data_IF_881906296642
#
_entry.id   IF_881906296642
#
_cell.length_a   1.000
_cell.length_b   1.000
_cell.length_c   1.000
_cell.angle_alpha   90.00
_cell.angle_beta   90.00
_cell.angle_gamma   90.00
#
_symmetry.space_group_name_H-M   'P 1'
#
loop_
_entity.id
_entity.type
_entity.pdbx_description
1 polymer ?
#
# COMPACT_ATOMS: atom_id res chain seq x y z
N UNK A 1 -2.61 -28.04 -43.34
CA UNK A 1 -1.97 -26.45 -42.03
C UNK A 1 -3.45 -25.77 -41.99
N UNK A 2 -4.04 -25.26 -41.04
CA UNK A 2 -4.93 -24.60 -40.49
C UNK A 2 -4.70 -23.29 -40.84
N UNK A 3 -4.93 -22.32 -41.69
CA UNK A 3 -4.82 -20.65 -41.58
C UNK A 3 -5.23 -19.51 -40.55
N UNK A 4 -4.68 -19.61 -39.91
CA UNK A 4 -5.05 -18.97 -38.60
C UNK A 4 -5.64 -17.62 -38.95
N UNK A 5 -7.32 -17.19 -39.04
CA UNK A 5 -7.27 -15.79 -39.20
C UNK A 5 -7.43 -14.64 -39.10
N UNK A 6 -6.64 -13.56 -39.56
CA UNK A 6 -5.98 -12.65 -39.15
C UNK A 6 -6.83 -12.14 -38.35
N UNK A 7 -8.26 -12.09 -38.21
CA UNK A 7 -9.01 -11.28 -37.34
C UNK A 7 -8.78 -12.17 -35.96
N UNK A 8 -8.27 -13.45 -35.78
CA UNK A 8 -8.48 -14.24 -34.33
C UNK A 8 -6.89 -13.77 -34.19
N UNK A 9 -6.24 -13.66 -34.31
CA UNK A 9 -4.63 -13.18 -34.53
C UNK A 9 -4.54 -11.89 -34.01
N UNK A 10 -5.59 -11.05 -34.27
CA UNK A 10 -5.48 -9.70 -33.84
C UNK A 10 -5.95 -9.21 -32.47
N UNK A 11 -7.11 -10.36 -32.70
CA UNK A 11 -7.65 -10.28 -31.46
C UNK A 11 -6.62 -11.08 -30.27
N UNK A 12 -6.14 -11.86 -30.08
CA UNK A 12 -4.97 -12.17 -29.29
C UNK A 12 -4.06 -11.43 -28.86
N UNK A 13 -3.57 -11.11 -30.34
CA UNK A 13 -2.66 -9.85 -29.97
C UNK A 13 -3.03 -8.77 -29.17
N UNK A 14 -4.29 -7.87 -29.49
CA UNK A 14 -5.39 -7.00 -28.37
C UNK A 14 -5.19 -7.60 -26.94
N UNK A 15 -5.55 -9.30 -26.55
CA UNK A 15 -6.08 -9.87 -25.24
C UNK A 15 -4.36 -9.54 -24.63
N UNK A 16 -3.42 -9.85 -25.20
CA UNK A 16 -2.23 -9.55 -24.60
C UNK A 16 -1.73 -8.52 -24.33
N UNK A 17 -1.89 -7.18 -25.29
CA UNK A 17 -1.13 -6.19 -25.17
C UNK A 17 -2.00 -5.58 -23.94
N UNK A 18 -3.52 -5.89 -23.53
CA UNK A 18 -4.54 -5.31 -22.03
C UNK A 18 -3.95 -6.12 -21.47
N UNK A 19 -3.92 -6.71 -21.64
CA UNK A 19 -3.26 -7.89 -19.75
C UNK A 19 -1.56 -7.56 -19.73
N UNK A 20 -0.86 -7.29 -20.60
CA UNK A 20 0.14 -6.62 -20.18
C UNK A 20 0.47 -5.26 -19.59
N UNK A 21 -0.44 -4.47 -20.18
CA UNK A 21 -0.96 -3.27 -19.38
C UNK A 21 -1.79 -3.04 -18.12
N UNK A 22 -2.47 -4.27 -17.99
CA UNK A 22 -3.43 -4.05 -16.36
C UNK A 22 -2.56 -4.80 -16.02
N UNK A 23 -0.84 -5.69 -15.90
CA UNK A 23 -1.05 -6.45 -15.07
C UNK A 23 0.79 -5.18 -14.73
N UNK A 24 0.96 -4.15 -15.37
CA UNK A 24 2.06 -3.20 -15.30
C UNK A 24 1.68 -2.13 -14.52
N UNK A 25 0.58 -1.42 -15.03
CA UNK A 25 -0.10 -0.50 -14.45
C UNK A 25 -0.29 -1.06 -13.18
N UNK A 26 -1.21 -2.13 -13.17
CA UNK A 26 -1.52 -2.70 -11.54
C UNK A 26 0.01 -2.72 -10.83
N UNK A 27 1.15 -3.30 -10.91
CA UNK A 27 2.34 -3.35 -10.17
C UNK A 27 2.73 -1.49 -9.52
N UNK A 28 2.27 -0.68 -10.66
CA UNK A 28 3.32 0.36 -10.68
C UNK A 28 2.37 1.29 -9.70
N UNK A 29 1.20 0.91 -9.80
CA UNK A 29 -0.25 1.58 -8.77
C UNK A 29 0.34 1.01 -7.47
N UNK A 30 0.37 -0.43 -7.07
CA UNK A 30 0.21 -1.09 -5.93
C UNK A 30 1.79 -0.25 -5.85
N UNK A 31 3.19 -0.35 -5.99
CA UNK A 31 4.18 0.16 -5.16
C UNK A 31 4.05 1.69 -5.40
N UNK A 32 3.47 2.63 -5.97
CA UNK A 32 3.37 3.92 -5.93
C UNK A 32 2.40 3.98 -4.26
N UNK A 33 1.57 3.34 -3.85
CA UNK A 33 0.73 3.79 -2.83
C UNK A 33 1.23 2.90 -1.71
N UNK A 34 2.74 2.57 -1.59
CA UNK A 34 3.47 1.74 -0.42
C UNK A 34 4.44 2.89 -0.43
N UNK A 35 4.62 3.99 -0.97
CA UNK A 35 5.34 5.12 -1.09
C UNK A 35 4.96 5.86 0.79
N UNK A 36 6.22 6.27 1.24
CA UNK A 36 6.10 7.49 2.31
C UNK A 36 4.96 8.83 2.30
N UNK A 37 5.59 9.12 0.51
CA UNK A 37 4.51 10.06 0.22
C UNK A 37 2.90 9.73 0.11
N UNK A 38 2.76 8.73 -0.48
CA UNK A 38 0.97 7.91 -0.33
C UNK A 38 0.75 7.92 1.21
N UNK A 39 1.41 7.30 2.26
CA UNK A 39 0.52 7.27 3.55
C UNK A 39 0.87 8.76 4.26
N UNK A 40 1.45 9.91 3.50
CA UNK A 40 1.66 11.12 4.30
C UNK A 40 0.64 12.41 3.80
N UNK A 41 -0.31 11.38 2.82
CA UNK A 41 -1.43 12.29 1.88
C UNK A 41 -2.46 12.41 2.39
N UNK A 42 -2.83 11.55 3.78
CA UNK A 42 -3.86 11.34 4.67
C UNK A 42 -3.26 12.20 5.86
N UNK A 43 -4.50 12.96 6.63
CA UNK A 43 -3.83 13.93 7.72
C UNK A 43 -3.62 12.93 8.89
N UNK A 44 -4.48 12.04 8.77
CA UNK A 44 -4.12 11.07 10.18
C UNK A 44 -2.74 10.14 10.17
N UNK A 45 -1.82 10.14 9.55
CA UNK A 45 -0.60 10.19 9.51
C UNK A 45 0.26 11.03 9.47
N UNK A 46 -0.16 12.18 9.77
CA UNK A 46 0.73 13.43 9.73
C UNK A 46 1.03 13.26 11.62
N UNK A 47 0.68 12.66 12.56
CA UNK A 47 0.97 12.44 13.82
C UNK A 47 1.95 11.12 13.85
N UNK A 48 1.51 10.30 13.77
CA UNK A 48 2.48 8.79 13.64
C UNK A 48 3.81 9.33 12.67
N UNK A 49 3.69 10.86 12.12
CA UNK A 49 5.28 10.54 10.99
C UNK A 49 5.97 11.29 11.99
N UNK A 50 5.47 12.66 12.87
CA UNK A 50 5.89 13.34 13.48
C UNK A 50 6.87 12.73 14.62
N UNK A 51 5.80 11.71 15.23
CA UNK A 51 7.01 10.62 16.37
C UNK A 51 7.99 9.66 15.73
N UNK A 52 7.88 9.46 14.31
CA UNK A 52 8.75 8.66 13.22
C UNK A 52 10.28 9.58 13.59
N UNK A 53 9.74 10.35 12.81
CA UNK A 53 10.96 11.87 12.60
C UNK A 53 11.68 11.95 13.99
N UNK A 54 11.13 11.62 15.48
CA UNK A 54 12.00 11.75 16.27
C UNK A 54 12.55 10.76 16.78
N UNK A 55 12.51 9.70 16.06
CA UNK A 55 12.42 8.09 16.70
C UNK A 55 13.85 7.68 15.87
N UNK A 56 14.62 6.57 16.18
CA UNK A 56 15.78 5.74 15.84
C UNK A 56 15.93 5.28 14.65
N UNK A 57 14.65 5.26 13.47
CA UNK A 57 14.19 4.70 12.38
C UNK A 57 14.22 5.68 11.47
N UNK A 58 14.20 6.77 11.99
CA UNK A 58 14.44 8.14 10.97
C UNK A 58 15.55 8.80 11.15
N UNK A 59 16.69 9.16 12.23
CA UNK A 59 17.99 9.63 12.58
C UNK A 59 18.61 8.55 13.34
N UNK A 60 19.47 7.86 12.47
CA UNK A 60 20.29 6.61 13.23
C UNK A 60 21.72 7.38 12.52
N UNK A 61 22.67 6.75 13.45
CA UNK A 61 24.32 7.12 13.54
C UNK A 61 24.71 6.51 12.29
N UNK A 62 24.07 5.37 11.15
CA UNK A 62 24.29 4.78 9.97
C UNK A 62 24.43 5.58 8.76
N UNK A 63 23.32 6.52 9.58
CA UNK A 63 22.83 7.27 8.04
C UNK A 63 21.74 6.52 7.01
N UNK A 64 21.03 5.42 7.75
CA UNK A 64 20.32 4.68 7.04
C UNK A 64 19.10 4.99 7.60
N UNK A 65 17.80 5.59 6.59
CA UNK A 65 16.46 5.81 7.07
C UNK A 65 15.54 4.83 6.17
N UNK A 66 14.98 4.17 7.74
CA UNK A 66 13.66 3.44 7.42
C UNK A 66 12.47 3.88 6.37
N UNK A 67 12.07 3.43 5.62
CA UNK A 67 10.56 4.28 4.89
C UNK A 67 9.49 3.59 5.38
N UNK A 68 8.61 4.11 5.46
CA UNK A 68 7.39 3.51 6.17
C UNK A 68 7.32 1.94 5.69
N UNK A 69 7.26 1.33 4.64
CA UNK A 69 7.19 0.36 3.65
C UNK A 69 7.66 -0.70 4.82
N UNK A 70 9.20 -0.31 4.75
CA UNK A 70 10.40 -1.47 5.26
C UNK A 70 9.85 -1.78 6.48
N UNK A 71 9.13 -1.50 7.31
CA UNK A 71 8.67 -2.35 8.36
C UNK A 71 7.02 -2.59 7.97
N UNK A 72 6.19 -1.84 7.33
CA UNK A 72 4.23 -1.75 7.49
C UNK A 72 4.10 -2.80 6.17
N UNK A 73 4.98 -3.25 5.69
CA UNK A 73 4.09 -3.95 4.31
C UNK A 73 5.51 -4.54 3.81
N UNK A 74 5.21 -6.18 4.03
CA UNK A 74 5.95 -7.34 3.33
C UNK A 74 6.25 -7.38 1.88
N UNK A 75 7.71 -7.36 2.03
CA UNK A 75 8.21 -7.51 0.61
C UNK A 75 7.99 -8.55 -0.29
N UNK A 76 7.04 -8.53 -1.37
CA UNK A 76 6.80 -9.25 -2.58
C UNK A 76 5.83 -9.79 -1.99
N UNK A 77 5.51 -10.73 -3.64
CA UNK A 77 4.82 -12.21 -3.26
C UNK A 77 3.30 -12.13 -2.88
N UNK A 78 2.80 -13.03 -2.17
CA UNK A 78 1.31 -13.42 -1.92
C UNK A 78 1.34 -12.22 -0.36
N UNK A 79 2.17 -12.36 0.47
CA UNK A 79 1.56 -11.49 1.46
C UNK A 79 1.99 -10.06 1.46
N UNK A 80 2.23 -9.35 0.51
CA UNK A 80 2.68 -7.95 -0.06
C UNK A 80 1.14 -8.33 -0.44
N UNK A 81 0.35 -8.58 -1.06
CA UNK A 81 -0.93 -8.30 -2.05
C UNK A 81 -2.03 -8.65 -0.85
N UNK A 82 -1.72 -9.38 0.31
CA UNK A 82 -2.62 -9.57 1.28
C UNK A 82 -2.73 -8.41 1.73
N UNK A 83 -1.39 -8.08 2.51
CA UNK A 83 -1.25 -6.85 3.16
C UNK A 83 -2.29 -5.54 2.21
N UNK A 84 -1.97 -5.69 1.28
CA UNK A 84 -2.77 -4.24 0.55
C UNK A 84 -4.15 -4.32 0.22
N UNK A 85 -4.61 -5.94 0.07
CA UNK A 85 -5.83 -5.97 0.20
C UNK A 85 -6.60 -5.54 2.11
N UNK A 86 -5.81 -5.97 3.17
CA UNK A 86 -6.24 -5.80 4.53
C UNK A 86 -5.94 -4.14 4.45
N UNK A 87 -4.99 -3.45 4.14
CA UNK A 87 -4.97 -2.19 4.49
C UNK A 87 -6.34 -0.87 3.47
N UNK A 88 -6.61 -1.80 2.25
CA UNK A 88 -7.82 -1.16 1.66
C UNK A 88 -9.06 -0.95 2.94
N UNK A 89 -8.86 -1.36 4.19
CA UNK A 89 -10.31 -1.11 5.64
C UNK A 89 -9.60 0.11 6.01
N UNK A 90 -8.11 1.01 5.76
CA UNK A 90 -8.03 1.95 6.50
C UNK A 90 -8.65 3.39 5.96
N UNK A 91 -8.36 2.95 4.32
CA UNK A 91 -9.14 3.72 3.49
C UNK A 91 -10.55 4.09 3.43
N UNK A 92 -11.57 2.52 3.79
CA UNK A 92 -12.75 2.58 3.70
C UNK A 92 -13.06 3.04 5.03
N UNK A 93 -12.22 3.01 6.36
CA UNK A 93 -12.25 3.74 7.80
C UNK A 93 -12.31 4.94 8.01
N UNK A 94 -10.51 5.89 7.05
CA UNK A 94 -10.99 7.11 6.71
C UNK A 94 -11.90 7.89 6.08
N UNK A 95 -12.29 7.47 4.68
CA UNK A 95 -13.18 8.10 4.24
C UNK A 95 -14.96 7.94 4.07
N UNK A 96 -14.99 6.39 4.63
CA UNK A 96 -16.98 5.82 4.34
C UNK A 96 -17.10 5.62 5.73
N UNK A 97 -16.47 5.28 6.79
CA UNK A 97 -17.19 5.15 7.90
C UNK A 97 -16.47 6.42 9.43
N UNK A 98 -15.13 7.23 8.60
CA UNK A 98 -14.95 8.32 9.50
C UNK A 98 -14.46 7.63 10.96
N UNK A 99 -14.25 6.43 10.99
CA UNK A 99 -14.16 6.13 12.42
C UNK A 99 -12.53 6.16 12.85
N UNK A 100 -11.78 6.98 11.94
CA UNK A 100 -10.12 7.24 12.12
C UNK A 100 -10.23 9.04 11.83
N UNK A 101 -10.96 9.76 11.30
CA UNK A 101 -10.85 10.82 10.96
C UNK A 101 -10.17 12.10 11.45
N UNK A 102 -10.80 11.83 12.88
CA UNK A 102 -10.50 13.01 13.81
C UNK A 102 -9.17 12.63 14.82
N UNK A 103 -8.02 13.38 15.36
CA UNK A 103 -7.31 12.83 16.25
C UNK A 103 -7.76 12.52 17.59
N UNK A 104 -8.83 12.69 17.97
CA UNK A 104 -9.12 12.03 18.58
C UNK A 104 -9.84 10.58 18.71
N UNK A 105 -10.66 10.41 17.56
CA UNK A 105 -11.16 8.83 16.82
C UNK A 105 -9.75 8.21 16.68
N UNK A 106 -8.53 9.04 15.87
CA UNK A 106 -7.46 7.96 15.70
C UNK A 106 -6.81 7.43 17.43
N UNK A 107 -7.07 8.12 18.30
CA UNK A 107 -6.30 8.12 19.65
C UNK A 107 -6.98 6.99 20.45
N UNK A 108 -8.38 7.05 20.29
CA UNK A 108 -9.49 5.95 21.03
C UNK A 108 -8.80 4.39 20.22
N UNK A 109 -8.87 4.68 18.76
CA UNK A 109 -8.30 2.97 18.14
C UNK A 109 -6.91 3.08 17.73
N UNK A 110 -5.94 3.92 18.41
CA UNK A 110 -4.68 3.81 17.82
C UNK A 110 -4.06 2.57 19.07
N UNK A 111 -4.44 2.33 19.92
CA UNK A 111 -4.12 0.72 20.35
C UNK A 111 -4.14 0.22 19.96
N UNK A 112 -5.43 -0.31 19.96
CA UNK A 112 -5.92 -1.29 18.53
C UNK A 112 -5.47 -1.65 17.59
N UNK A 113 -5.60 -0.34 16.45
CA UNK A 113 -4.74 -0.55 15.72
C UNK A 113 -3.08 -0.91 16.00
N UNK A 114 -2.45 -0.40 16.51
CA UNK A 114 -1.19 -1.29 17.06
C UNK A 114 -0.70 -2.67 16.86
N UNK A 115 -1.39 -3.11 17.75
CA UNK A 115 -1.40 -4.69 18.23
C UNK A 115 -2.48 -5.26 16.76
N UNK A 116 -3.05 -4.84 15.93
CA UNK A 116 -3.25 -5.62 14.99
C UNK A 116 -2.07 -5.91 13.70
N UNK A 117 -0.92 -4.46 13.94
CA UNK A 117 0.17 -4.47 13.48
C UNK A 117 0.87 -5.26 13.20
N UNK A 118 1.33 -5.58 14.59
CA UNK A 118 2.66 -5.97 15.68
C UNK A 118 2.49 -7.97 15.76
N UNK A 119 0.51 -7.99 16.01
CA UNK A 119 0.43 -9.31 16.41
C UNK A 119 0.61 -10.29 15.32
N UNK A 120 0.85 -10.06 13.94
CA UNK A 120 1.16 -10.83 13.11
C UNK A 120 2.40 -10.83 12.48
N UNK A 121 3.27 -10.22 13.30
CA UNK A 121 4.98 -10.82 12.66
C UNK A 121 5.17 -11.91 13.31
#
# INVERSE_FOLDING_TARGET
MRKINKTILWTMLLCIVLGAVIVLAGQWTLHKTSSTEFCLSCHTMQAPYEEYTGSVHFQNQKGIRAECADCHIPEGGVDYLVAKLLASKDVYHQFITKKIDTPEKFEEHRLEMAQNRFGRS
#
